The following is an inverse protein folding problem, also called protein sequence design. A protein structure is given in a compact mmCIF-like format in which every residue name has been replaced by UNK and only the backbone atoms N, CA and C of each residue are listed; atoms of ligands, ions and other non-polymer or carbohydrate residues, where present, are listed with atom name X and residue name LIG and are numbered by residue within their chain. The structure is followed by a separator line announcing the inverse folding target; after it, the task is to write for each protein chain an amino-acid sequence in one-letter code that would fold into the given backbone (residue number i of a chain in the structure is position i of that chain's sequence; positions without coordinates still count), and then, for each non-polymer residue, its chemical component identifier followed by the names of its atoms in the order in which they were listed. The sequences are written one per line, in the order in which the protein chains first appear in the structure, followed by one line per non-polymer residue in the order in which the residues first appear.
data_IF_515299652431
#
_entry.id   IF_515299652431
#
_cell.length_a   1.000
_cell.length_b   1.000
_cell.length_c   1.000
_cell.angle_alpha   90.00
_cell.angle_beta   90.00
_cell.angle_gamma   90.00
#
_symmetry.space_group_name_H-M   'P 1'
#
loop_
_entity.id
_entity.type
_entity.pdbx_description
1 polymer ?
#
# COMPACT_ATOMS: atom_id res chain seq x y z
N UNK A 1 -52.15 -18.97 4.23
CA UNK A 1 -50.61 -20.16 4.31
C UNK A 1 -49.78 -19.20 4.13
N UNK A 2 -48.92 -19.39 5.51
CA UNK A 2 -47.71 -18.37 5.89
C UNK A 2 -46.58 -19.41 5.15
N UNK A 3 -46.37 -19.92 4.04
CA UNK A 3 -44.74 -20.38 3.86
C UNK A 3 -43.64 -19.91 4.91
N UNK A 4 -43.56 -21.27 5.74
CA UNK A 4 -41.96 -21.39 6.20
C UNK A 4 -41.12 -20.93 5.69
N UNK A 5 -40.44 -19.46 6.20
CA UNK A 5 -39.50 -19.21 5.58
C UNK A 5 -38.70 -20.81 6.06
N UNK A 6 -38.30 -21.01 5.33
CA UNK A 6 -36.74 -22.22 6.01
C UNK A 6 -35.38 -21.36 5.58
N UNK A 7 -35.20 -21.19 6.86
CA UNK A 7 -33.79 -20.42 6.68
C UNK A 7 -32.66 -21.23 6.13
N UNK A 8 -32.20 -20.61 5.34
CA UNK A 8 -31.58 -21.41 4.09
C UNK A 8 -30.42 -22.54 4.89
N UNK A 9 -30.46 -23.21 5.03
CA UNK A 9 -29.93 -24.70 6.19
C UNK A 9 -28.15 -24.77 5.01
N UNK A 10 -27.40 -23.58 5.55
CA UNK A 10 -26.09 -23.60 5.16
C UNK A 10 -25.12 -24.74 6.28
N UNK A 11 -25.06 -25.47 6.11
CA UNK A 11 -24.28 -26.40 6.92
C UNK A 11 -23.08 -26.15 6.17
N UNK A 12 -21.96 -25.48 6.22
CA UNK A 12 -20.26 -25.50 5.72
C UNK A 12 -19.40 -24.93 7.24
N UNK A 13 -19.23 -26.41 8.00
CA UNK A 13 -17.82 -26.21 9.32
C UNK A 13 -17.10 -25.84 7.80
N UNK A 14 -16.15 -25.05 8.72
CA UNK A 14 -14.91 -24.53 7.38
C UNK A 14 -13.89 -25.33 7.32
N UNK A 15 -13.51 -25.89 6.28
CA UNK A 15 -12.65 -27.00 5.81
C UNK A 15 -11.30 -27.15 6.74
N UNK A 16 -11.01 -25.81 7.19
CA UNK A 16 -9.61 -26.04 7.79
C UNK A 16 -9.65 -24.72 9.05
N UNK A 17 -9.33 -24.34 9.79
CA UNK A 17 -9.48 -23.04 10.88
C UNK A 17 -7.94 -22.90 11.28
N UNK A 18 -7.36 -21.50 10.61
CA UNK A 18 -6.49 -20.81 11.16
C UNK A 18 -6.00 -20.12 12.80
N UNK A 19 -5.53 -20.79 13.78
CA UNK A 19 -5.01 -20.25 14.86
C UNK A 19 -4.99 -18.86 14.63
N UNK A 20 -5.92 -18.05 15.67
CA UNK A 20 -5.52 -16.75 16.30
C UNK A 20 -3.70 -15.87 16.14
N UNK A 21 -3.43 -16.55 16.65
CA UNK A 21 -2.14 -16.21 16.87
C UNK A 21 -0.96 -16.57 15.75
N UNK A 22 -1.73 -17.29 14.56
CA UNK A 22 -0.61 -17.39 13.23
C UNK A 22 -0.98 -16.30 11.97
N UNK A 23 -1.73 -15.59 11.71
CA UNK A 23 -1.65 -14.25 11.48
C UNK A 23 -0.64 -13.15 11.85
N UNK A 24 -0.32 -13.15 12.90
CA UNK A 24 0.38 -11.98 13.78
C UNK A 24 1.47 -12.78 13.61
N UNK A 25 2.16 -14.05 13.69
CA UNK A 25 3.38 -14.28 13.84
C UNK A 25 3.86 -14.37 12.16
N UNK A 26 2.47 -14.55 11.46
CA UNK A 26 3.35 -14.25 9.51
C UNK A 26 3.63 -13.07 9.43
N UNK A 27 3.04 -11.78 10.04
CA UNK A 27 3.26 -10.78 9.59
C UNK A 27 4.62 -10.58 10.24
N UNK A 28 4.60 -10.97 11.40
CA UNK A 28 5.86 -10.94 12.57
C UNK A 28 7.01 -10.93 12.13
N UNK A 29 6.82 -12.61 11.16
CA UNK A 29 8.10 -13.52 10.45
C UNK A 29 8.44 -12.81 8.90
N UNK A 30 7.80 -11.90 8.34
CA UNK A 30 7.70 -11.25 6.98
C UNK A 30 8.30 -9.92 7.39
N UNK A 31 8.31 -9.38 8.70
CA UNK A 31 8.78 -8.14 8.79
C UNK A 31 10.49 -8.43 9.21
N UNK A 32 10.48 -9.36 9.99
CA UNK A 32 11.98 -9.84 10.79
C UNK A 32 12.74 -9.99 9.34
N UNK A 33 12.07 -11.23 8.71
CA UNK A 33 13.34 -11.34 7.08
C UNK A 33 13.43 -10.89 6.61
N UNK A 34 12.54 -9.30 6.37
CA UNK A 34 12.33 -8.42 5.13
C UNK A 34 13.44 -7.38 5.47
N UNK A 35 13.32 -7.22 7.09
CA UNK A 35 14.64 -6.28 8.18
C UNK A 35 16.14 -7.45 7.87
N UNK A 36 15.91 -8.77 8.06
CA UNK A 36 17.51 -9.11 8.03
C UNK A 36 17.67 -9.57 5.96
N UNK A 37 16.82 -9.34 5.00
CA UNK A 37 17.42 -9.66 3.34
C UNK A 37 17.91 -8.31 3.22
N UNK A 38 17.18 -6.82 3.74
CA UNK A 38 17.32 -6.02 2.86
C UNK A 38 18.08 -4.85 3.96
N UNK A 39 19.03 -5.62 5.03
CA UNK A 39 20.07 -5.08 5.49
C UNK A 39 21.52 -4.58 5.27
N UNK A 40 21.72 -3.78 5.30
CA UNK A 40 23.44 -3.64 5.55
C UNK A 40 24.06 -4.00 5.44
N UNK A 41 24.96 -5.16 5.00
CA UNK A 41 26.24 -6.49 5.65
C UNK A 41 27.01 -5.81 5.98
N UNK A 42 27.46 -5.21 4.76
CA UNK A 42 28.83 -4.67 5.56
C UNK A 42 29.37 -3.14 6.30
N UNK A 43 27.83 -2.65 7.22
CA UNK A 43 27.59 -1.72 8.23
C UNK A 43 27.67 -2.32 9.69
N UNK A 44 28.55 -1.85 10.29
CA UNK A 44 29.18 -1.91 11.69
C UNK A 44 27.87 -0.62 12.54
N UNK A 45 27.42 -1.65 13.49
CA UNK A 45 26.91 -0.26 14.28
C UNK A 45 27.80 0.13 15.39
N UNK A 46 28.77 -0.27 15.90
CA UNK A 46 29.56 -0.09 17.15
C UNK A 46 30.93 0.46 16.63
N UNK A 47 31.08 0.37 15.10
CA UNK A 47 32.06 0.70 14.99
C UNK A 47 32.47 2.45 15.29
N UNK A 48 33.30 2.87 16.32
CA UNK A 48 34.10 3.76 16.50
C UNK A 48 34.42 4.55 16.09
N UNK A 49 35.23 4.35 14.78
CA UNK A 49 36.32 4.94 13.77
C UNK A 49 35.29 6.10 13.50
N UNK A 50 35.91 7.27 13.88
CA UNK A 50 36.05 8.61 13.68
C UNK A 50 36.12 8.63 12.31
N UNK A 51 35.46 8.72 10.87
CA UNK A 51 35.67 8.96 9.95
C UNK A 51 35.97 10.34 9.89
N UNK A 52 36.97 10.67 10.07
CA UNK A 52 37.51 12.17 9.26
C UNK A 52 37.47 11.96 7.84
N UNK A 53 36.44 12.73 7.82
CA UNK A 53 36.16 12.99 6.36
C UNK A 53 37.47 13.64 5.73
N UNK A 54 38.35 12.71 5.35
CA UNK A 54 39.53 13.26 4.32
C UNK A 54 39.41 13.87 3.32
N UNK A 55 39.53 15.37 3.19
CA UNK A 55 39.47 15.75 1.52
C UNK A 55 39.82 15.46 0.35
N UNK A 56 40.23 14.05 0.23
CA UNK A 56 41.18 13.50 -0.85
C UNK A 56 40.54 12.46 -1.83
N UNK A 57 39.20 11.90 -0.93
CA UNK A 57 38.72 10.58 -1.50
C UNK A 57 37.89 11.28 -2.76
N UNK A 58 37.77 12.00 -3.00
CA UNK A 58 36.99 12.60 -4.12
C UNK A 58 36.77 12.19 -5.43
N UNK A 59 36.81 11.08 -5.79
CA UNK A 59 36.40 10.78 -7.52
C UNK A 59 35.04 11.51 -7.53
N UNK A 60 34.97 12.42 -8.36
CA UNK A 60 34.23 13.57 -8.77
C UNK A 60 32.68 12.77 -8.91
N UNK A 61 32.18 13.08 -7.83
CA UNK A 61 30.81 12.39 -8.02
C UNK A 61 29.74 12.46 -7.32
N UNK A 62 30.00 13.62 -6.37
CA UNK A 62 29.04 14.65 -5.82
C UNK A 62 27.72 13.60 -4.72
N UNK A 63 28.01 12.55 -4.03
CA UNK A 63 27.40 11.62 -3.30
C UNK A 63 27.21 11.29 -2.21
N UNK A 64 27.89 12.10 -0.98
CA UNK A 64 28.86 12.31 0.13
C UNK A 64 26.98 13.22 0.76
N UNK A 65 26.22 14.24 -0.11
CA UNK A 65 25.58 15.13 0.32
C UNK A 65 24.14 14.53 -0.54
N UNK A 66 23.52 13.67 -1.12
CA UNK A 66 22.54 13.09 -1.67
C UNK A 66 22.10 12.83 -1.18
N UNK A 67 20.97 12.84 -0.63
CA UNK A 67 19.98 12.82 0.00
C UNK A 67 19.40 11.53 -0.55
N UNK A 68 18.61 10.55 -0.55
CA UNK A 68 17.75 9.88 -1.00
C UNK A 68 16.60 10.10 -1.84
N UNK A 69 15.98 11.37 -1.28
CA UNK A 69 14.95 12.34 -1.99
C UNK A 69 15.50 13.42 -3.05
N UNK A 70 17.19 13.11 -3.06
CA UNK A 70 17.60 14.06 -4.28
C UNK A 70 17.64 13.20 -5.25
N UNK A 71 17.99 11.98 -5.46
CA UNK A 71 17.35 10.52 -6.84
C UNK A 71 15.98 10.88 -7.12
N UNK A 72 15.19 11.09 -6.08
CA UNK A 72 13.56 11.58 -6.00
C UNK A 72 13.57 12.49 -7.33
N UNK A 73 14.52 14.03 -6.72
CA UNK A 73 14.02 14.93 -7.42
C UNK A 73 14.65 15.58 -8.65
N UNK A 74 15.78 14.54 -8.82
CA UNK A 74 16.92 14.75 -10.10
C UNK A 74 16.19 13.95 -11.48
N UNK A 75 15.70 13.08 -11.53
CA UNK A 75 14.88 12.44 -12.61
C UNK A 75 13.79 13.01 -12.98
N UNK A 76 12.95 13.85 -11.96
CA UNK A 76 11.61 14.52 -12.26
C UNK A 76 12.02 16.03 -12.68
N UNK A 77 13.25 16.92 -12.40
CA UNK A 77 13.75 17.70 -13.50
C UNK A 77 14.46 17.39 -15.04
N UNK A 78 14.66 15.76 -15.02
CA UNK A 78 15.16 15.30 -16.37
C UNK A 78 14.07 15.55 -17.42
N UNK A 79 12.54 15.19 -16.65
CA UNK A 79 11.23 14.76 -17.15
C UNK A 79 10.37 16.16 -17.90
N UNK A 80 11.22 17.28 -16.83
CA UNK A 80 10.13 18.64 -17.15
C UNK A 80 11.41 19.84 -17.36
N UNK A 81 12.75 19.87 -17.67
CA UNK A 81 13.38 21.13 -18.01
C UNK A 81 14.71 20.63 -18.76
N UNK A 82 14.54 21.04 -19.95
CA UNK A 82 16.25 20.38 -20.88
C UNK A 82 17.17 21.52 -20.82
N UNK A 83 16.29 23.10 -20.26
CA UNK A 83 17.14 24.20 -20.74
C UNK A 83 17.43 24.80 -18.80
N UNK A 84 18.61 24.73 -18.36
CA UNK A 84 18.99 25.18 -17.20
C UNK A 84 19.52 24.79 -16.34
N UNK A 85 21.18 24.26 -16.60
CA UNK A 85 22.08 23.48 -16.40
C UNK A 85 22.98 24.57 -16.29
N UNK A 86 22.96 25.69 -15.48
CA UNK A 86 23.77 26.91 -15.34
C UNK A 86 23.98 27.83 -14.33
N UNK A 87 23.56 27.01 -13.10
CA UNK A 87 23.89 27.95 -12.04
C UNK A 87 23.72 27.43 -10.50
N UNK A 88 24.39 28.12 -9.46
CA UNK A 88 24.91 27.78 -8.10
C UNK A 88 26.43 26.82 -7.99
N UNK A 89 27.04 27.34 -8.44
CA UNK A 89 28.55 26.60 -7.78
C UNK A 89 28.80 27.38 -6.85
N UNK A 90 27.95 27.36 -6.12
CA UNK A 90 28.52 28.45 -4.40
C UNK A 90 29.26 27.40 -3.58
N UNK A 91 30.63 27.34 -3.12
CA UNK A 91 31.18 26.45 -2.68
C UNK A 91 31.18 26.43 -1.30
N UNK A 92 29.88 26.13 -0.40
CA UNK A 92 29.64 26.49 0.71
C UNK A 92 30.64 25.57 2.02
N UNK A 93 31.46 26.21 2.47
CA UNK A 93 32.90 25.68 3.05
C UNK A 93 31.80 25.02 4.97
N UNK A 94 31.02 24.90 4.98
CA UNK A 94 29.77 24.17 5.58
C UNK A 94 30.09 22.63 6.15
N UNK A 95 30.64 22.34 6.63
CA UNK A 95 30.48 20.98 7.60
C UNK A 95 29.74 20.51 7.07
N UNK A 96 27.86 20.62 7.28
CA UNK A 96 26.95 20.15 6.78
C UNK A 96 26.06 20.85 6.27
N UNK A 97 26.07 21.30 5.19
CA UNK A 97 25.02 22.81 4.26
C UNK A 97 23.84 22.03 4.50
N UNK A 98 22.82 23.08 4.44
CA UNK A 98 21.64 22.95 4.53
C UNK A 98 20.84 22.01 3.41
N UNK A 99 19.80 21.51 3.09
CA UNK A 99 19.62 20.49 2.29
C UNK A 99 18.35 21.57 1.40
N UNK A 100 18.56 21.62 0.23
CA UNK A 100 17.89 22.84 -0.88
C UNK A 100 16.30 21.59 -1.10
N UNK A 101 15.47 22.42 -0.71
CA UNK A 101 14.00 21.46 -1.35
C UNK A 101 13.50 22.38 -2.17
N UNK A 102 12.45 22.22 -3.17
CA UNK A 102 11.76 22.74 -3.81
C UNK A 102 10.60 22.57 -3.50
N UNK A 103 9.95 23.14 -2.30
CA UNK A 103 8.22 22.83 -2.06
C UNK A 103 6.87 23.54 -2.77
N UNK A 104 6.27 23.36 -3.33
CA UNK A 104 5.03 23.68 -3.97
C UNK A 104 5.72 25.24 -4.89
N UNK A 105 6.68 25.41 -5.35
CA UNK A 105 7.21 26.65 -6.38
C UNK A 105 8.07 27.57 -5.61
N UNK A 106 8.26 27.35 -3.95
CA UNK A 106 9.51 27.89 -3.30
C UNK A 106 10.49 26.77 -3.09
N UNK A 107 11.57 27.33 -2.61
CA UNK A 107 12.92 26.85 -2.48
C UNK A 107 13.01 26.85 -0.76
N UNK A 108 12.91 26.10 -0.28
CA UNK A 108 12.95 25.74 1.50
C UNK A 108 14.19 25.46 1.45
N UNK A 109 15.30 25.64 2.44
CA UNK A 109 15.83 24.92 3.13
C UNK A 109 15.97 24.70 4.48
N UNK A 110 15.92 23.22 4.33
CA UNK A 110 15.94 22.14 5.57
C UNK A 110 17.26 22.06 5.86
N UNK A 111 17.22 21.23 7.37
CA UNK A 111 18.38 21.41 8.33
C UNK A 111 19.09 20.26 8.03
N UNK A 112 20.35 19.69 7.73
CA UNK A 112 20.91 18.73 7.29
C UNK A 112 20.93 17.69 8.63
N UNK A 113 20.43 16.39 8.60
CA UNK A 113 20.65 15.73 9.12
C UNK A 113 21.98 14.50 9.22
N UNK A 114 22.54 14.76 8.55
CA UNK A 114 23.85 14.08 8.69
C UNK A 114 24.95 14.25 9.79
N UNK A 115 24.02 15.48 10.57
CA UNK A 115 25.05 15.23 11.69
C UNK A 115 24.48 14.70 12.46
N UNK A 116 24.02 13.97 12.57
CA UNK A 116 23.17 13.12 13.67
C UNK A 116 23.57 11.31 13.47
N UNK A 117 24.41 11.21 12.13
CA UNK A 117 24.90 9.75 11.75
C UNK A 117 25.53 9.03 12.57
N UNK A 118 26.35 9.62 13.61
CA UNK A 118 26.78 9.19 14.30
C UNK A 118 25.85 8.30 15.98
N UNK A 119 24.82 8.94 15.91
CA UNK A 119 23.73 8.77 17.17
C UNK A 119 23.46 6.90 16.87
N UNK A 120 23.82 6.37 18.04
CA UNK A 120 23.07 4.52 18.12
C UNK A 120 21.47 4.77 17.52
N UNK A 121 20.66 5.20 17.45
CA UNK A 121 19.58 4.99 16.60
C UNK A 121 19.80 5.32 15.48
N UNK A 122 20.36 6.67 14.70
CA UNK A 122 21.04 6.40 13.50
C UNK A 122 21.44 5.60 13.13
N UNK A 123 22.84 5.09 13.32
CA UNK A 123 23.38 3.82 12.58
C UNK A 123 22.52 2.35 12.71
N UNK A 124 21.63 2.03 13.84
CA UNK A 124 20.26 1.53 13.58
C UNK A 124 19.63 1.07 11.84
N UNK A 125 19.01 2.50 12.55
CA UNK A 125 18.31 2.79 10.82
C UNK A 125 19.00 2.50 9.66
N UNK A 126 20.12 2.80 9.46
CA UNK A 126 21.39 2.75 8.65
C UNK A 126 21.60 1.44 8.42
N UNK A 127 21.56 0.18 9.33
CA UNK A 127 21.93 -0.93 9.27
C UNK A 127 20.76 -1.69 8.53
N UNK A 128 19.34 -1.24 9.23
CA UNK A 128 18.26 -1.86 8.71
C UNK A 128 17.31 -0.85 8.22
N UNK A 129 17.07 -0.16 6.97
CA UNK A 129 16.51 0.66 6.35
C UNK A 129 14.95 0.62 5.80
N UNK A 130 14.99 -0.82 6.12
CA UNK A 130 13.43 -1.12 6.36
C UNK A 130 12.32 -0.97 7.20
N UNK A 131 13.17 -0.22 8.19
CA UNK A 131 12.57 0.05 9.52
C UNK A 131 11.33 1.59 8.84
N UNK A 132 12.35 2.69 8.04
CA UNK A 132 11.43 3.57 7.89
C UNK A 132 9.84 3.47 7.11
N UNK A 133 9.81 1.92 6.34
CA UNK A 133 8.75 1.69 5.92
C UNK A 133 7.90 1.57 6.48
N UNK A 134 8.34 0.27 7.86
CA UNK A 134 7.35 0.11 9.21
C UNK A 134 6.61 1.55 9.83
N UNK A 135 7.35 2.47 10.11
CA UNK A 135 7.28 3.77 10.60
C UNK A 135 6.28 4.07 9.37
N UNK A 136 6.33 4.51 8.26
CA UNK A 136 5.10 4.71 7.50
C UNK A 136 4.02 3.89 7.58
N UNK A 137 4.04 2.93 7.97
CA UNK A 137 2.56 2.09 8.57
C UNK A 137 1.95 2.20 9.71
N UNK A 138 3.15 2.72 10.48
CA UNK A 138 2.65 3.09 11.81
C UNK A 138 1.48 4.40 11.72
N UNK A 139 2.25 5.33 11.17
CA UNK A 139 1.52 6.65 10.73
C UNK A 139 0.47 6.57 9.89
N UNK A 140 0.43 5.78 8.78
CA UNK A 140 -0.84 4.94 8.36
C UNK A 140 -2.21 4.78 8.60
N UNK A 141 -1.75 3.49 9.59
CA UNK A 141 -2.64 3.33 10.37
C UNK A 141 -3.01 3.98 11.79
N UNK A 142 -2.03 5.27 12.14
CA UNK A 142 -2.72 5.67 13.55
C UNK A 142 -3.92 7.25 12.29
N UNK A 143 -3.69 7.75 11.18
CA UNK A 143 -4.64 8.18 10.31
C UNK A 143 -5.40 7.02 10.23
N UNK A 144 -5.68 5.81 10.13
CA UNK A 144 -6.75 4.41 9.85
C UNK A 144 -7.31 5.36 10.92
N UNK A 145 -6.84 4.37 12.42
CA UNK A 145 -7.77 5.14 13.38
C UNK A 145 -8.41 6.38 14.06
N UNK A 146 -8.33 7.50 13.75
CA UNK A 146 -8.55 8.47 13.70
C UNK A 146 -9.76 8.79 12.56
N UNK A 147 -9.49 8.09 11.57
CA UNK A 147 -10.71 7.69 10.68
C UNK A 147 -11.94 7.65 11.41
N UNK A 148 -11.99 6.16 11.77
CA UNK A 148 -13.38 5.43 12.51
C UNK A 148 -13.59 6.10 13.69
N UNK A 149 -12.94 7.07 14.47
CA UNK A 149 -13.37 7.69 15.29
C UNK A 149 -14.29 9.06 14.65
N UNK A 150 -13.46 9.99 13.61
CA UNK A 150 -13.92 10.89 12.86
C UNK A 150 -15.39 11.11 12.76
N UNK A 151 -15.31 9.37 11.94
CA UNK A 151 -16.47 9.03 11.28
C UNK A 151 -17.68 8.59 11.97
N UNK A 152 -17.25 7.57 13.53
CA UNK A 152 -18.40 7.78 14.47
C UNK A 152 -18.78 9.30 15.33
N UNK A 153 -17.97 10.51 14.73
CA UNK A 153 -18.10 11.42 15.84
C UNK A 153 -19.42 12.01 15.03
N UNK A 154 -19.18 11.83 13.90
CA UNK A 154 -19.67 12.89 12.86
C UNK A 154 -21.21 11.80 12.58
N UNK A 155 -21.48 10.88 12.62
CA UNK A 155 -22.71 9.99 12.51
C UNK A 155 -23.51 9.85 14.11
N UNK A 156 -22.72 10.09 15.24
CA UNK A 156 -23.47 9.94 16.57
C UNK A 156 -24.68 10.43 16.37
N UNK A 157 -25.47 11.20 15.98
CA UNK A 157 -26.44 11.84 15.91
C UNK A 157 -27.61 11.65 15.02
N UNK A 158 -27.51 10.80 14.17
CA UNK A 158 -28.49 10.17 13.00
C UNK A 158 -28.26 8.63 13.13
N UNK A 159 -27.27 7.95 13.63
CA UNK A 159 -27.31 6.47 13.83
C UNK A 159 -26.39 6.17 12.23
N UNK A 160 -25.45 5.82 12.55
CA UNK A 160 -24.24 5.77 11.62
C UNK A 160 -24.71 4.11 10.60
N UNK A 161 -25.41 3.06 11.26
CA UNK A 161 -25.84 2.07 11.09
C UNK A 161 -26.90 2.34 9.74
N UNK A 162 -27.86 2.61 10.04
CA UNK A 162 -29.10 3.32 9.01
C UNK A 162 -28.69 4.03 8.05
N UNK A 163 -27.62 5.24 8.18
CA UNK A 163 -26.83 5.64 7.16
C UNK A 163 -26.09 4.91 5.93
N UNK A 164 -25.52 4.09 7.05
CA UNK A 164 -24.45 3.28 5.89
C UNK A 164 -25.70 2.27 5.12
N UNK A 165 -26.29 1.62 5.43
CA UNK A 165 -27.58 0.80 5.19
C UNK A 165 -28.26 1.27 4.26
N UNK A 166 -28.64 2.45 3.86
CA UNK A 166 -29.06 3.60 3.00
C UNK A 166 -28.05 3.62 2.04
N UNK A 167 -26.56 3.95 1.78
CA UNK A 167 -26.10 4.05 1.38
C UNK A 167 -25.56 2.92 0.58
N UNK A 168 -25.85 1.38 1.40
CA UNK A 168 -25.43 0.39 0.99
C UNK A 168 -26.16 -0.30 -0.19
N UNK A 169 -27.75 -0.12 0.39
CA UNK A 169 -28.92 0.27 -0.82
C UNK A 169 -29.16 0.97 -1.88
N UNK A 170 -28.50 2.16 -1.59
CA UNK A 170 -28.33 2.86 -2.99
C UNK A 170 -27.38 2.93 -4.02
N UNK A 171 -26.20 2.04 -3.49
CA UNK A 171 -25.59 1.30 -4.67
C UNK A 171 -25.88 0.04 -5.07
N UNK A 172 -26.77 -0.76 -4.36
CA UNK A 172 -27.54 -1.92 -4.91
C UNK A 172 -28.24 -1.37 -6.06
N UNK A 173 -28.98 -0.46 -5.62
CA UNK A 173 -30.22 -0.40 -6.60
C UNK A 173 -29.54 0.75 -7.94
N UNK A 174 -28.36 1.68 -7.41
CA UNK A 174 -27.67 1.63 -8.64
C UNK A 174 -26.54 0.75 -9.68
N UNK A 175 -26.63 -0.07 -9.48
CA UNK A 175 -25.84 -1.05 -9.75
C UNK A 175 -26.86 -1.70 -10.63
N UNK A 176 -28.58 -2.00 -10.21
CA UNK A 176 -29.07 -3.17 -11.06
C UNK A 176 -29.90 -1.94 -11.99
N UNK A 177 -30.12 -0.93 -11.31
CA UNK A 177 -31.24 0.02 -12.48
C UNK A 177 -30.46 1.18 -12.68
N UNK A 178 -29.58 1.64 -12.62
CA UNK A 178 -29.06 2.31 -13.45
C UNK A 178 -28.47 1.91 -14.67
N UNK A 179 -28.50 3.05 -15.62
CA UNK A 179 -27.82 2.99 -17.33
C UNK A 179 -26.73 2.27 -17.37
N UNK A 180 -26.16 2.57 -16.40
CA UNK A 180 -24.62 1.89 -15.60
C UNK A 180 -25.00 0.38 -16.01
N UNK A 181 -25.91 -0.52 -15.76
CA UNK A 181 -26.18 -1.76 -15.44
C UNK A 181 -25.69 -2.61 -16.49
N UNK A 182 -25.25 -2.27 -17.51
CA UNK A 182 -25.29 -3.09 -18.37
C UNK A 182 -23.43 -3.97 -18.53
N UNK A 183 -22.55 -2.73 -17.84
CA UNK A 183 -21.44 -3.00 -16.68
C UNK A 183 -21.38 -4.13 -15.94
N UNK A 184 -22.33 -4.20 -15.40
CA UNK A 184 -22.63 -5.70 -14.41
C UNK A 184 -23.81 -6.83 -14.78
N UNK A 185 -23.18 -7.62 -15.93
CA UNK A 185 -24.54 -8.46 -16.21
C UNK A 185 -24.54 -9.31 -15.28
N UNK A 186 -23.62 -9.53 -14.51
CA UNK A 186 -23.98 -11.06 -13.52
C UNK A 186 -24.20 -10.34 -11.89
N UNK A 187 -24.94 -10.25 -11.29
CA UNK A 187 -25.33 -9.98 -10.11
C UNK A 187 -24.90 -10.68 -8.70
N UNK A 188 -24.45 -9.93 -7.73
CA UNK A 188 -22.91 -9.66 -6.38
C UNK A 188 -24.23 -11.25 -6.52
N UNK A 189 -25.63 -11.10 -5.53
CA UNK A 189 -26.15 -12.05 -4.97
C UNK A 189 -26.39 -13.29 -6.11
N UNK A 190 -26.04 -13.50 -7.51
CA UNK A 190 -26.14 -14.84 -8.17
C UNK A 190 -24.86 -15.21 -7.88
N UNK A 191 -23.38 -14.48 -7.71
CA UNK A 191 -22.43 -15.15 -7.60
C UNK A 191 -22.05 -15.76 -6.28
N UNK A 192 -22.48 -14.67 -5.26
CA UNK A 192 -22.84 -15.69 -4.10
C UNK A 192 -23.19 -16.98 -3.50
N UNK A 193 -24.50 -16.97 -4.10
CA UNK A 193 -25.06 -17.92 -4.31
C UNK A 193 -24.99 -19.22 -4.83
N UNK A 194 -24.28 -19.17 -6.36
CA UNK A 194 -23.80 -19.73 -6.97
C UNK A 194 -22.44 -20.54 -6.25
N UNK A 195 -21.54 -19.83 -5.51
CA UNK A 195 -20.29 -20.56 -4.55
C UNK A 195 -20.99 -21.43 -3.36
N UNK A 196 -22.33 -20.81 -2.79
CA UNK A 196 -22.65 -21.38 -1.56
C UNK A 196 -23.30 -22.96 -2.42
N UNK A 197 -23.98 -22.94 -3.59
CA UNK A 197 -24.48 -23.80 -4.14
C UNK A 197 -24.10 -24.93 -4.72
N UNK A 198 -23.35 -25.55 -3.97
CA UNK A 198 -22.42 -26.45 -5.12
C UNK A 198 -20.72 -26.28 -4.99
N UNK A 199 -20.19 -25.30 -4.40
CA UNK A 199 -19.15 -24.48 -4.00
C UNK A 199 -18.40 -24.55 -2.61
N UNK A 200 -18.82 -24.77 -1.60
CA UNK A 200 -18.58 -24.39 -0.23
C UNK A 200 -17.33 -24.66 -0.17
N UNK A 201 -16.05 -25.36 -0.60
CA UNK A 201 -15.13 -25.83 -0.36
C UNK A 201 -14.37 -24.42 -1.26
N UNK A 202 -14.60 -24.28 -2.07
CA UNK A 202 -13.95 -23.06 -2.61
C UNK A 202 -14.37 -21.54 -2.02
N UNK A 203 -15.66 -21.20 -1.92
CA UNK A 203 -15.55 -20.41 -0.69
C UNK A 203 -14.87 -20.21 0.97
N UNK A 204 -14.36 -21.20 0.89
CA UNK A 204 -13.84 -21.12 1.92
C UNK A 204 -12.39 -20.97 2.01
N UNK A 205 -12.01 -21.05 0.64
CA UNK A 205 -10.73 -20.71 0.22
C UNK A 205 -10.74 -19.18 -0.32
N UNK A 206 -11.93 -18.81 -0.85
CA UNK A 206 -12.25 -17.36 -0.78
C UNK A 206 -12.14 -16.19 0.25
N UNK A 207 -12.43 -16.75 1.72
CA UNK A 207 -12.95 -16.41 2.78
C UNK A 207 -11.61 -16.75 3.38
N UNK A 208 -10.63 -17.35 3.10
CA UNK A 208 -9.26 -17.35 3.67
C UNK A 208 -8.03 -16.08 2.97
N UNK A 209 -8.56 -15.91 1.45
CA UNK A 209 -8.04 -15.04 0.28
C UNK A 209 -8.17 -14.17 1.34
N UNK A 210 -9.57 -13.98 2.01
CA UNK A 210 -9.93 -12.24 2.04
C UNK A 210 -9.46 -11.92 3.26
N UNK A 211 -8.97 -12.73 4.14
CA UNK A 211 -8.59 -12.64 5.17
C UNK A 211 -6.96 -12.26 5.30
N UNK A 212 -6.17 -13.09 4.61
CA UNK A 212 -4.69 -13.74 4.57
C UNK A 212 -4.02 -12.53 3.55
N UNK A 213 -4.88 -12.37 2.26
CA UNK A 213 -4.56 -11.52 1.06
C UNK A 213 -4.65 -9.85 1.58
N UNK A 214 -4.99 -9.59 2.31
CA UNK A 214 -5.09 -8.28 2.84
C UNK A 214 -3.75 -7.29 3.21
N UNK A 215 -3.51 -7.97 4.34
CA UNK A 215 -2.52 -7.94 5.35
C UNK A 215 -1.31 -8.34 5.66
N UNK A 216 -1.30 -9.71 5.33
CA UNK A 216 -0.03 -10.28 5.60
C UNK A 216 0.63 -10.49 4.23
N UNK A 217 -0.56 -10.26 2.92
CA UNK A 217 0.33 -10.14 1.68
C UNK A 217 0.53 -8.84 0.84
N UNK A 218 -0.25 -7.40 1.35
CA UNK A 218 0.20 -6.60 1.33
C UNK A 218 1.52 -6.22 1.80
N UNK A 219 1.59 -6.95 2.83
CA UNK A 219 3.28 -6.51 3.84
C UNK A 219 4.07 -7.49 3.59
N UNK A 220 3.66 -8.51 2.51
CA UNK A 220 4.88 -9.02 1.70
C UNK A 220 5.24 -8.92 0.59
N UNK A 221 4.19 -7.96 -0.39
CA UNK A 221 4.24 -7.65 -1.68
C UNK A 221 5.37 -6.07 -1.26
N UNK A 222 4.71 -5.28 -0.31
CA UNK A 222 6.20 -3.82 -0.45
C UNK A 222 7.35 -4.63 0.09
N UNK A 223 7.48 -5.74 1.09
CA UNK A 223 9.23 -6.33 1.77
C UNK A 223 9.28 -6.83 0.42
N UNK A 224 8.89 -7.52 -0.54
CA UNK A 224 9.32 -8.19 -1.85
C UNK A 224 9.80 -6.71 -2.98
N UNK A 225 8.61 -6.41 -2.92
CA UNK A 225 9.49 -4.55 -3.89
C UNK A 225 10.46 -3.84 -3.33
N UNK A 226 10.07 -4.29 -2.27
CA UNK A 226 11.32 -2.54 -1.41
C UNK A 226 12.32 -3.81 -1.73
N UNK A 227 12.80 -4.94 -2.05
CA UNK A 227 13.30 -5.97 -2.18
C UNK A 227 14.00 -6.26 -3.66
N UNK A 228 13.03 -5.83 -4.57
CA UNK A 228 12.83 -6.45 -6.23
C UNK A 228 12.87 -4.93 -7.35
N UNK A 229 12.84 -4.20 -6.26
CA UNK A 229 12.40 -2.83 -7.34
C UNK A 229 13.90 -2.89 -8.19
N UNK A 230 13.88 -1.97 -9.15
CA UNK A 230 15.32 -1.68 -9.67
C UNK A 230 15.77 -0.48 -9.23
N UNK A 231 14.89 0.27 -8.62
CA UNK A 231 15.43 1.61 -8.18
C UNK A 231 14.86 1.59 -6.96
N UNK A 232 15.29 2.83 -6.00
CA UNK A 232 14.54 3.03 -4.81
C UNK A 232 13.15 3.97 -5.56
N UNK A 233 13.61 4.97 -6.61
CA UNK A 233 12.46 5.84 -7.12
C UNK A 233 11.51 5.05 -7.36
N UNK A 234 11.45 4.02 -8.10
CA UNK A 234 10.17 3.32 -8.66
C UNK A 234 9.59 2.64 -7.64
N UNK A 235 10.53 2.29 -6.31
CA UNK A 235 9.84 1.29 -5.18
C UNK A 235 8.94 3.05 -4.74
N UNK A 236 9.68 3.92 -4.67
CA UNK A 236 8.90 5.35 -3.33
C UNK A 236 7.33 5.29 -4.43
N UNK A 237 7.47 5.57 -5.84
CA UNK A 237 6.58 5.82 -6.49
C UNK A 237 5.15 5.33 -6.03
N UNK A 238 5.33 3.20 -6.18
CA UNK A 238 4.37 2.05 -5.50
C UNK A 238 3.66 2.84 -4.07
N UNK A 239 5.12 2.52 -3.13
CA UNK A 239 4.84 3.13 -2.08
C UNK A 239 3.64 4.03 -1.71
N UNK A 240 4.19 5.38 -2.19
CA UNK A 240 3.22 6.39 -2.51
C UNK A 240 1.94 6.76 -2.57
N UNK A 241 1.91 5.67 -3.92
CA UNK A 241 0.21 5.33 -4.53
C UNK A 241 -0.01 4.59 -3.51
N UNK A 242 0.20 3.18 -3.03
CA UNK A 242 -0.64 2.29 -2.15
C UNK A 242 -1.05 3.32 -0.98
N UNK A 243 -0.43 4.33 -0.06
CA UNK A 243 -0.47 5.42 0.64
C UNK A 243 -1.26 6.63 0.64
N UNK A 244 -1.02 6.81 -0.47
CA UNK A 244 -2.23 8.08 -0.71
C UNK A 244 -3.35 7.09 -0.95
N UNK A 245 -3.91 6.07 -1.93
CA UNK A 245 -4.96 5.26 -1.76
C UNK A 245 -5.47 5.31 -0.26
N UNK A 246 -4.68 5.03 0.45
CA UNK A 246 -5.50 4.76 1.87
C UNK A 246 -6.15 6.11 2.40
N UNK A 247 -5.14 7.58 2.00
CA UNK A 247 -5.78 8.37 2.65
C UNK A 247 -6.92 8.89 2.28
N UNK A 248 -7.08 8.46 0.51
CA UNK A 248 -8.48 8.81 0.41
C UNK A 248 -9.41 8.03 0.45
N UNK A 249 -9.23 6.63 0.76
CA UNK A 249 -10.48 5.84 1.13
C UNK A 249 -11.04 6.18 2.59
N UNK A 250 -9.47 6.54 3.14
CA UNK A 250 -9.89 7.25 4.73
C UNK A 250 -11.40 8.59 4.69
N UNK A 251 -10.91 9.15 3.74
CA UNK A 251 -11.68 10.44 3.52
C UNK A 251 -12.89 9.77 3.08
N UNK A 252 -13.08 9.22 2.62
CA UNK A 252 -14.42 8.33 1.86
C UNK A 252 -14.98 7.63 3.29
N UNK A 253 -14.16 6.52 3.94
CA UNK A 253 -14.62 6.23 5.06
C UNK A 253 -15.53 7.41 6.06
N UNK A 254 -15.01 8.41 6.31
CA UNK A 254 -15.53 9.61 6.75
C UNK A 254 -16.76 10.03 6.25
N UNK A 255 -16.94 10.59 5.22
CA UNK A 255 -17.96 10.91 4.62
C UNK A 255 -19.04 9.98 3.99
N UNK A 256 -18.98 9.00 3.64
CA UNK A 256 -19.63 7.81 2.91
C UNK A 256 -19.78 6.53 3.73
N UNK A 257 -20.13 6.46 4.70
CA UNK A 257 -20.02 5.14 5.08
C UNK A 257 -21.24 4.12 4.96
N UNK A 258 -20.72 2.84 4.33
CA UNK A 258 -21.50 2.13 3.66
C UNK A 258 -21.19 0.60 3.78
N UNK A 259 -22.49 0.13 4.27
CA UNK A 259 -22.91 -1.42 4.76
C UNK A 259 -22.49 -2.42 4.01
N UNK A 260 -21.59 -3.29 4.02
CA UNK A 260 -21.37 -4.32 2.91
C UNK A 260 -22.19 -5.35 2.94
N UNK A 261 -22.10 -5.86 1.63
CA UNK A 261 -23.37 -6.77 1.51
C UNK A 261 -24.30 -7.64 2.58
N UNK A 262 -22.92 -8.72 3.00
CA UNK A 262 -23.09 -9.40 4.20
C UNK A 262 -24.07 -9.16 5.58
N UNK A 263 -23.93 -7.43 5.61
CA UNK A 263 -24.47 -6.99 7.01
C UNK A 263 -26.02 -6.39 6.50
N UNK A 264 -26.38 -6.68 5.22
CA UNK A 264 -27.80 -6.30 4.99
C UNK A 264 -28.92 -6.92 5.25
N UNK A 265 -30.26 -7.04 5.65
CA UNK A 265 -31.49 -7.62 5.43
C UNK A 265 -31.73 -8.87 4.91
N UNK A 266 -31.55 -9.60 5.45
CA UNK A 266 -31.99 -11.22 5.22
C UNK A 266 -32.89 -10.84 3.80
N UNK A 267 -33.64 -9.80 3.92
CA UNK A 267 -34.67 -9.76 2.34
C UNK A 267 -33.58 -9.70 1.29
N UNK A 268 -32.50 -9.43 1.13
CA UNK A 268 -31.69 -8.81 -0.16
C UNK A 268 -30.97 -10.41 -0.57
N UNK A 269 -31.39 -11.02 0.00
CA UNK A 269 -30.48 -12.62 -0.07
C UNK A 269 -29.08 -12.54 0.25
N UNK A 270 -27.94 -11.68 0.90
CA UNK A 270 -26.65 -11.76 0.98
C UNK A 270 -26.76 -12.32 2.42
N UNK A 271 -25.70 -13.48 2.30
CA UNK A 271 -25.29 -14.10 3.95
C UNK A 271 -23.65 -14.35 4.32
N UNK A 272 -23.42 -13.66 5.50
CA UNK A 272 -22.17 -13.42 6.00
C UNK A 272 -21.71 -15.02 6.03
N UNK A 273 -20.58 -15.15 4.85
CA UNK A 273 -20.25 -16.54 4.72
C UNK A 273 -18.78 -16.37 5.73
N UNK A 274 -18.08 -14.90 6.30
CA UNK A 274 -16.56 -14.86 6.71
C UNK A 274 -17.19 -15.24 8.39
N UNK A 275 -17.91 -14.27 8.87
CA UNK A 275 -18.44 -14.50 10.00
C UNK A 275 -18.64 -15.85 10.60
N UNK A 276 -19.56 -16.22 9.84
CA UNK A 276 -19.70 -17.54 9.89
C UNK A 276 -18.77 -18.89 10.13
N UNK A 277 -17.95 -18.40 9.04
CA UNK A 277 -16.72 -19.52 9.17
C UNK A 277 -15.41 -19.12 9.73
N UNK A 278 -15.37 -18.53 10.79
CA UNK A 278 -14.58 -17.67 11.73
C UNK A 278 -13.22 -17.49 11.06
N UNK A 279 -13.65 -16.68 9.79
CA UNK A 279 -12.85 -16.12 8.50
C UNK A 279 -12.28 -15.09 8.14
N UNK A 280 -12.72 -14.12 9.86
CA UNK A 280 -12.06 -13.12 9.64
C UNK A 280 -10.56 -13.02 10.37
N UNK A 281 -9.94 -11.54 9.36
CA UNK A 281 -8.61 -11.69 10.02
C UNK A 281 -8.65 -11.64 11.28
N UNK A 282 -7.62 -11.82 12.27
CA UNK A 282 -7.63 -11.41 13.19
C UNK A 282 -6.85 -9.53 13.73
N UNK A 283 -6.59 -8.92 12.53
CA UNK A 283 -6.48 -7.64 12.66
C UNK A 283 -7.09 -6.87 12.03
N UNK A 284 -8.83 -7.69 11.45
CA UNK A 284 -9.57 -6.79 10.82
C UNK A 284 -10.91 -7.47 11.72
N UNK A 285 -10.92 -7.76 12.64
CA UNK A 285 -11.99 -8.21 13.63
C UNK A 285 -11.01 -7.94 14.86
N UNK A 286 -12.56 -6.97 15.47
CA UNK A 286 -12.51 -5.90 16.61
C UNK A 286 -12.59 -4.76 17.24
N UNK A 287 -12.80 -4.23 18.51
CA UNK A 287 -13.51 -3.26 18.37
C UNK A 287 -12.71 -2.37 17.65
N UNK A 288 -11.54 -2.10 17.22
CA UNK A 288 -10.72 -0.85 16.23
C UNK A 288 -11.18 -0.88 15.02
N UNK A 289 -11.65 -1.71 14.37
CA UNK A 289 -11.84 -1.97 13.04
C UNK A 289 -13.22 -1.17 12.34
N UNK A 290 -13.79 -0.23 11.83
CA UNK A 290 -14.66 0.14 10.67
C UNK A 290 -15.35 -1.20 10.04
N UNK A 291 -16.49 -1.32 10.21
CA UNK A 291 -16.99 -2.66 9.67
C UNK A 291 -18.14 -1.90 9.40
N UNK A 292 -18.48 -0.89 8.95
CA UNK A 292 -19.25 -0.04 7.69
C UNK A 292 -18.49 0.83 6.81
N UNK A 293 -16.94 0.46 7.04
CA UNK A 293 -16.27 0.99 5.37
C UNK A 293 -16.21 0.42 3.92
N UNK A 294 -17.10 -0.21 3.51
CA UNK A 294 -16.86 -1.01 2.77
C UNK A 294 -16.42 -0.45 1.22
N UNK A 295 -16.96 0.98 1.03
CA UNK A 295 -16.57 1.58 -0.01
C UNK A 295 -15.19 2.97 -0.01
N UNK A 296 -14.31 3.11 -0.71
CA UNK A 296 -13.86 2.13 -1.54
C UNK A 296 -13.12 0.95 -1.67
N UNK A 297 -13.00 -0.44 -2.16
CA UNK A 297 -12.59 -1.48 -1.49
C UNK A 297 -11.21 -1.13 -1.67
N UNK A 298 -10.74 -1.14 -0.81
CA UNK A 298 -9.29 -1.17 -0.35
C UNK A 298 -8.65 -2.58 -0.81
N UNK A 299 -9.38 -4.09 -0.40
CA UNK A 299 -8.69 -5.07 -1.08
C UNK A 299 -8.24 -4.85 -2.74
N UNK A 300 -9.18 -4.49 -3.61
CA UNK A 300 -9.71 -4.42 -4.99
C UNK A 300 -8.20 -3.35 -5.05
N UNK A 301 -8.39 -2.37 -4.73
CA UNK A 301 -6.97 -0.90 -4.79
C UNK A 301 -5.99 -1.59 -4.97
N UNK A 302 -5.50 -1.89 -3.52
CA UNK A 302 -4.04 -2.89 -3.47
C UNK A 302 -4.03 -3.89 -4.41
N UNK A 303 -4.94 -4.78 -4.59
CA UNK A 303 -4.64 -5.48 -5.97
C UNK A 303 -4.25 -5.10 -7.15
N UNK A 304 -4.79 -3.70 -7.71
CA UNK A 304 -4.97 -3.39 -8.60
C UNK A 304 -3.79 -2.44 -8.87
N UNK A 305 -2.86 -1.94 -7.66
CA UNK A 305 -1.32 -1.58 -7.69
C UNK A 305 -0.18 -2.29 -8.00
N UNK A 306 -0.53 -3.70 -7.15
CA UNK A 306 0.06 -5.26 -7.46
C UNK A 306 0.04 -5.31 -8.29
N UNK A 307 -1.11 -5.34 -9.24
CA UNK A 307 -1.46 -5.92 -11.01
C UNK A 307 -0.68 -4.65 -11.88
N UNK A 308 -0.61 -3.47 -11.76
CA UNK A 308 -0.20 -2.40 -12.27
C UNK A 308 1.41 -2.59 -12.03
N UNK A 309 2.30 -3.06 -11.12
CA UNK A 309 3.17 -2.65 -10.62
C UNK A 309 4.09 -4.51 -11.21
N UNK A 310 3.10 -5.87 -11.49
CA UNK A 310 3.72 -6.65 -12.20
C UNK A 310 3.66 -6.49 -13.81
N UNK A 311 2.71 -5.56 -14.25
CA UNK A 311 2.39 -5.31 -15.68
C UNK A 311 3.93 -4.03 -16.15
N UNK A 312 4.31 -3.77 -14.97
CA UNK A 312 5.48 -2.54 -15.20
C UNK A 312 6.66 -3.47 -15.42
N UNK A 313 7.06 -4.34 -14.28
CA UNK A 313 7.87 -5.73 -14.54
C UNK A 313 7.78 -6.27 -15.49
N UNK A 314 6.68 -6.72 -16.15
CA UNK A 314 6.50 -7.45 -17.68
C UNK A 314 7.32 -6.76 -18.93
N UNK A 315 7.45 -5.63 -18.73
CA UNK A 315 8.14 -4.66 -19.44
C UNK A 315 7.35 -3.97 -21.50
N UNK A 316 6.21 -4.77 -20.78
CA UNK A 316 6.07 -5.04 -22.20
C UNK A 316 5.43 -3.86 -23.17
N UNK A 317 5.09 -3.09 -22.26
CA UNK A 317 4.74 -1.24 -22.87
C UNK A 317 6.16 -0.15 -22.59
N UNK A 318 7.26 -0.89 -22.05
CA UNK A 318 8.54 -0.24 -21.64
C UNK A 318 9.51 0.15 -22.93
N UNK A 319 9.75 1.11 -23.47
CA UNK A 319 10.83 1.17 -24.40
C UNK A 319 12.01 1.67 -24.27
N UNK A 320 12.49 1.84 -22.85
CA UNK A 320 13.29 2.02 -22.15
C UNK A 320 13.21 1.58 -20.73
N UNK A 321 14.41 0.51 -20.46
CA UNK A 321 14.76 -0.04 -19.09
C UNK A 321 15.34 0.86 -18.23
N UNK A 322 15.21 0.45 -17.07
CA UNK A 322 16.08 1.37 -15.86
C UNK A 322 17.25 1.02 -15.96
N UNK A 323 18.43 1.59 -15.79
CA UNK A 323 19.86 1.65 -15.87
C UNK A 323 19.81 0.22 -14.98
N UNK A 324 20.80 -1.09 -15.91
CA UNK A 324 21.06 -2.21 -15.42
C UNK A 324 19.87 -3.62 -15.20
N UNK A 325 18.69 -2.73 -15.65
CA UNK A 325 17.65 -3.97 -16.08
C UNK A 325 17.59 -4.56 -16.83
N UNK A 326 17.66 -5.65 -17.32
CA UNK A 326 17.72 -7.39 -18.16
C UNK A 326 16.48 -7.44 -18.68
N UNK A 327 15.99 -7.02 -19.92
CA UNK A 327 14.93 -7.34 -20.61
C UNK A 327 14.84 -8.77 -20.19
N UNK A 328 13.58 -9.22 -19.96
CA UNK A 328 12.81 -10.23 -19.77
C UNK A 328 13.04 -11.51 -20.74
N UNK A 329 12.76 -12.67 -20.87
CA UNK A 329 12.42 -13.53 -21.36
C UNK A 329 11.15 -13.45 -22.03
N UNK A 330 10.63 -14.29 -23.10
CA UNK A 330 9.03 -14.38 -23.69
C UNK A 330 8.21 -14.86 -22.99
N UNK A 331 8.90 -15.87 -22.18
CA UNK A 331 7.92 -16.37 -20.87
C UNK A 331 7.85 -16.20 -19.72
N UNK A 332 8.93 -15.05 -19.23
CA UNK A 332 8.43 -14.49 -18.47
C UNK A 332 7.94 -13.58 -17.98
N UNK A 333 7.47 -12.65 -19.59
CA UNK A 333 6.65 -11.73 -19.81
C UNK A 333 5.55 -12.12 -19.76
N UNK A 334 5.18 -13.20 -20.44
CA UNK A 334 3.42 -13.69 -19.72
C UNK A 334 3.46 -13.90 -18.78
N UNK A 335 4.20 -14.45 -17.84
CA UNK A 335 3.91 -15.00 -17.04
C UNK A 335 3.79 -13.47 -15.57
N UNK A 336 4.72 -12.30 -15.98
CA UNK A 336 4.07 -11.26 -15.47
C UNK A 336 2.86 -10.16 -15.70
N UNK A 337 2.34 -10.68 -16.74
CA UNK A 337 1.36 -10.39 -17.37
C UNK A 337 0.52 -11.30 -17.12
N UNK A 338 0.05 -12.40 -16.96
CA UNK A 338 -0.88 -13.47 -16.34
C UNK A 338 -1.21 -12.96 -14.97
N UNK A 339 -0.25 -12.97 -14.47
CA UNK A 339 0.00 -12.30 -12.51
C UNK A 339 -1.00 -10.61 -12.28
N UNK A 340 -0.43 -10.00 -13.40
CA UNK A 340 -1.14 -8.76 -13.23
C UNK A 340 -2.09 -8.87 -13.56
N UNK A 341 -2.66 -9.75 -14.48
CA UNK A 341 -4.39 -9.84 -14.48
C UNK A 341 -5.39 -10.80 -13.79
N UNK A 342 -4.89 -11.78 -13.47
CA UNK A 342 -5.08 -12.80 -12.66
C UNK A 342 -5.28 -12.62 -11.31
N UNK A 343 -4.32 -11.91 -10.93
CA UNK A 343 -4.18 -11.31 -9.45
C UNK A 343 -5.39 -10.50 -9.03
N UNK A 344 -5.71 -9.19 -9.47
CA UNK A 344 -6.76 -8.45 -9.42
C UNK A 344 -7.85 -9.05 -9.86
N UNK A 345 -8.26 -9.72 -10.49
CA UNK A 345 -9.29 -11.05 -10.61
C UNK A 345 -9.48 -12.23 -9.86
N UNK A 346 -8.84 -12.48 -9.25
CA UNK A 346 -9.21 -13.04 -7.76
C UNK A 346 -9.24 -12.60 -6.54
N UNK A 347 -8.74 -11.05 -6.62
CA UNK A 347 -9.56 -10.37 -5.38
C UNK A 347 -10.96 -9.79 -5.54
N UNK A 348 -11.10 -9.60 -6.83
CA UNK A 348 -12.28 -9.61 -7.13
C UNK A 348 -13.74 -10.45 -6.93
N UNK A 349 -12.87 -11.56 -7.34
CA UNK A 349 -13.96 -12.71 -6.97
C UNK A 349 -14.44 -12.66 -5.69
N UNK A 350 -12.52 -13.19 -5.27
CA UNK A 350 -13.16 -13.06 -3.46
C UNK A 350 -13.59 -12.23 -3.25
N UNK A 351 -13.78 -10.74 -3.07
CA UNK A 351 -15.16 -9.73 -2.18
C UNK A 351 -16.04 -10.04 -2.98
N UNK A 352 -16.84 -9.77 -3.76
CA UNK A 352 -17.84 -10.04 -4.26
C UNK A 352 -18.70 -11.77 -3.98
N UNK A 353 -18.16 -13.15 -4.11
CA UNK A 353 -18.10 -13.87 -3.33
C UNK A 353 -18.74 -13.94 -2.21
N UNK A 354 -18.00 -13.57 -1.24
CA UNK A 354 -17.79 -13.53 0.18
C UNK A 354 -18.81 -12.07 0.82
N UNK A 355 -19.23 -11.38 -0.09
CA UNK A 355 -20.57 -10.72 0.29
C UNK A 355 -19.99 -9.37 1.18
N UNK A 356 -18.48 -9.09 0.87
CA UNK A 356 -18.09 -7.93 1.46
C UNK A 356 -17.86 -6.45 1.16
N UNK A 357 -17.86 -6.77 -0.73
CA UNK A 357 -17.97 -4.97 -1.23
C UNK A 357 -19.05 -5.38 -2.40
N UNK A 358 -19.50 -4.61 -2.74
CA UNK A 358 -20.07 -4.74 -4.20
C UNK A 358 -19.15 -4.15 -5.20
N UNK A 359 -19.72 -4.56 -6.83
CA UNK A 359 -18.92 -4.33 -7.95
C UNK A 359 -18.28 -2.95 -7.95
N UNK A 360 -19.26 -1.86 -7.37
CA UNK A 360 -18.97 -0.35 -7.51
C UNK A 360 -18.08 -0.05 -6.31
N UNK A 361 -17.61 -0.58 -5.72
CA UNK A 361 -17.02 -0.54 -4.81
C UNK A 361 -15.35 -0.94 -5.26
N UNK A 362 -15.14 -1.53 -6.15
CA UNK A 362 -14.57 -1.74 -6.51
C UNK A 362 -14.15 -1.21 -8.00
N UNK A 363 -14.89 -0.52 -9.03
CA UNK A 363 -15.03 0.79 -9.82
C UNK A 363 -14.27 1.76 -8.67
N UNK A 364 -15.04 2.42 -7.91
CA UNK A 364 -14.49 3.35 -6.94
C UNK A 364 -12.82 3.49 -6.71
N UNK A 365 -12.31 1.98 -6.16
CA UNK A 365 -10.97 1.88 -5.57
C UNK A 365 -10.23 1.90 -7.45
N UNK A 366 -10.86 1.41 -8.45
CA UNK A 366 -9.96 1.71 -8.88
C UNK A 366 -9.58 3.12 -9.79
N UNK A 367 -10.58 3.95 -9.95
CA UNK A 367 -10.28 5.54 -10.13
C UNK A 367 -9.42 6.09 -8.82
N UNK A 368 -9.68 5.78 -7.05
CA UNK A 368 -8.91 6.04 -6.63
C UNK A 368 -7.21 5.84 -6.57
N UNK A 369 -7.08 4.51 -7.23
CA UNK A 369 -5.74 3.99 -7.30
C UNK A 369 -5.28 4.72 -8.63
N UNK A 370 -5.62 5.09 -9.65
CA UNK A 370 -5.42 5.90 -11.05
C UNK A 370 -5.29 7.45 -10.65
N UNK A 371 -5.92 8.45 -9.20
CA UNK A 371 -6.03 9.42 -8.58
C UNK A 371 -4.77 9.44 -8.28
N UNK A 372 -4.51 8.28 -7.36
CA UNK A 372 -3.62 8.37 -5.95
C UNK A 372 -2.12 8.27 -7.00
N UNK A 373 -1.94 7.75 -8.05
CA UNK A 373 -1.24 7.43 -9.14
C UNK A 373 -0.46 8.71 -9.76
N UNK A 374 -1.62 9.28 -10.18
CA UNK A 374 -1.14 10.65 -10.69
C UNK A 374 -0.99 11.90 -9.74
N UNK A 375 -1.20 11.94 -8.58
CA UNK A 375 -1.04 13.06 -7.20
C UNK A 375 -0.26 12.38 -6.17
N UNK A 376 0.48 11.45 -6.39
CA UNK A 376 1.02 10.92 -5.20
C UNK A 376 2.54 11.18 -5.29
N UNK A 377 2.78 12.62 -6.05
CA UNK A 377 3.77 13.46 -5.67
C UNK A 377 3.30 14.69 -4.86
N UNK A 378 1.77 14.43 -4.00
CA UNK A 378 1.64 15.42 -2.81
C UNK A 378 2.67 15.21 -1.74
N UNK A 379 3.28 14.17 -1.57
CA UNK A 379 3.74 13.46 -0.48
C UNK A 379 5.25 13.85 -0.61
N UNK A 380 6.05 14.67 -1.47
CA UNK A 380 6.74 15.41 -1.44
C UNK A 380 7.24 16.84 -0.96
N UNK A 381 5.35 17.00 -1.09
CA UNK A 381 5.17 18.08 -0.30
C UNK A 381 5.65 18.00 0.96
N UNK A 382 5.45 17.17 2.03
CA UNK A 382 5.96 17.34 3.40
C UNK A 382 7.54 16.28 3.68
N UNK A 383 8.27 16.59 2.87
CA UNK A 383 9.71 16.07 2.76
C UNK A 383 10.27 17.08 3.60
N UNK A 384 9.75 18.61 3.66
CA UNK A 384 10.16 19.45 4.77
C UNK A 384 9.74 19.28 6.28
N UNK A 385 8.68 18.23 6.53
CA UNK A 385 8.10 18.25 7.78
C UNK A 385 8.97 17.05 8.06
N UNK A 386 9.26 15.60 6.93
CA UNK A 386 10.36 14.78 7.75
C UNK A 386 11.35 15.28 7.91
N UNK A 387 12.25 15.87 7.31
CA UNK A 387 13.60 16.82 7.47
C UNK A 387 13.72 17.35 9.17
N UNK A 388 12.28 17.96 9.58
CA UNK A 388 11.91 18.21 10.85
C UNK A 388 11.75 17.95 11.82
N UNK A 389 10.85 16.47 11.51
CA UNK A 389 10.48 15.35 12.31
C UNK A 389 12.01 14.51 12.70
N UNK A 390 13.07 14.24 11.95
CA UNK A 390 14.12 13.87 11.71
C UNK A 390 14.74 15.00 12.74
N UNK A 391 15.33 16.06 12.52
CA UNK A 391 15.62 16.57 13.05
C UNK A 391 15.98 16.94 14.56
N UNK A 392 14.49 16.71 15.00
CA UNK A 392 13.86 16.87 16.50
C UNK A 392 14.36 15.65 16.93
N UNK A 393 14.08 14.44 16.41
CA UNK A 393 14.56 12.98 17.17
C UNK A 393 15.82 12.92 16.70
N UNK A 394 16.70 13.81 16.28
CA UNK A 394 18.14 13.68 16.21
C UNK A 394 18.24 12.33 15.31
N UNK A 395 17.57 11.98 14.20
CA UNK A 395 17.98 11.25 13.48
C UNK A 395 18.83 11.30 12.09
N UNK A 396 19.10 10.19 11.53
CA UNK A 396 20.07 10.55 10.22
C UNK A 396 18.93 10.14 9.44
N UNK A 397 18.49 10.04 8.10
CA UNK A 397 17.73 9.20 7.49
C UNK A 397 18.37 8.26 6.59
N UNK A 398 17.83 6.76 6.98
CA UNK A 398 19.20 5.83 6.16
C UNK A 398 19.54 5.57 4.87
N UNK A 399 19.93 5.84 4.22
CA UNK A 399 20.35 5.47 2.27
C UNK A 399 19.40 3.93 1.89
N UNK A 400 18.83 4.23 1.35
CA UNK A 400 17.35 3.00 0.90
C UNK A 400 18.50 1.64 -0.05
N UNK A 401 18.20 0.39 0.56
CA UNK A 401 19.17 -0.39 -0.06
C UNK A 401 18.99 -0.86 -1.39
N UNK A 402 17.84 -0.49 -2.14
CA UNK A 402 16.76 -0.74 -3.27
C UNK A 402 17.56 -0.47 -4.20
N UNK A 403 17.52 -1.17 -4.96
CA UNK A 403 18.77 -1.09 -6.57
C UNK A 403 19.62 -1.28 -6.58
N UNK A 404 20.93 -1.74 -5.01
CA UNK A 404 22.08 -2.09 -4.77
C UNK A 404 22.14 -2.60 -5.51
N UNK A 405 21.67 -4.02 -5.50
CA UNK A 405 21.85 -5.33 -6.15
C UNK A 405 22.30 -5.24 -7.57
N UNK A 406 21.52 -4.29 -8.38
CA UNK A 406 21.75 -3.97 -9.99
C UNK A 406 23.39 -3.15 -9.80
N UNK A 407 23.51 -2.21 -8.83
CA UNK A 407 24.32 -1.29 -9.08
C UNK A 407 25.27 -2.23 -9.10
N UNK A 408 25.76 -2.83 -8.03
CA UNK A 408 26.52 -3.92 -7.91
C UNK A 408 26.99 -4.64 -9.26
N UNK A 409 26.21 -5.15 -9.56
CA UNK A 409 26.86 -5.74 -10.91
C UNK A 409 27.13 -5.19 -11.70
N UNK A 410 26.81 -3.75 -12.35
CA UNK A 410 27.68 -3.00 -13.02
C UNK A 410 28.79 -2.41 -12.22
N UNK A 411 29.03 -2.41 -10.78
CA UNK A 411 30.44 -1.86 -11.09
C UNK A 411 31.50 -2.65 -10.37
#
# INVERSE_FOLDING_TARGET
MTVPIEDPQWNSAPAWKLPGWAEPIMVASILIGSMIITRRHNFRIFDRRRKQYGTLDEEPNFASARSSDDLLSRDYMITHDSDDASTDSCLSTMKNPPKKRRCCGTTLYTPNTSRFADHYHSRILQKFPFLIEMFYWIITYAFYRCTSVISNAMFSKTGIWDVAQDHGLAILEFEQFSWLSFLWPVHERDVQQWFMHGHQTFLTVLNRSYALIHIPGTVGFIAWYYYAAPSHNTFAIVRRTMTLTNLLAFIMFIFYPCMPPRLLPEEYGFLDSVGHNNAQSVWMSGKYVNSLAAMPSMHFGYSFCIGCTFLYHSGIFRRTLETGEMRKSKPWVLLYVLLAIAYPCWILITIVATANHYYLDACVAFFVVIVAFLCNNVFLGFLPLEDLLLWCLRLEKPRPTTGDKIRRQYS
#
